data_IF_205682294651
#
_entry.id   IF_205682294651
#
_cell.length_a   1.000
_cell.length_b   1.000
_cell.length_c   1.000
_cell.angle_alpha   90.00
_cell.angle_beta   90.00
_cell.angle_gamma   90.00
#
_symmetry.space_group_name_H-M   'P 1'
#
loop_
_entity.id
_entity.type
_entity.pdbx_description
1 polymer ?
#
# COMPACT_ATOMS: atom_id res chain seq x y z
N UNK A 1 -19.21 16.63 -2.77
CA UNK A 1 -19.06 14.89 -3.44
C UNK A 1 -17.45 14.72 -2.55
N UNK A 2 -17.73 13.47 -2.06
CA UNK A 2 -17.11 13.21 -1.14
C UNK A 2 -15.91 12.45 -2.02
N UNK A 3 -14.29 12.24 -1.37
CA UNK A 3 -12.86 11.78 -1.86
C UNK A 3 -13.40 10.49 -0.93
N UNK A 4 -13.04 9.53 -1.77
CA UNK A 4 -12.75 8.26 -0.78
C UNK A 4 -11.34 8.18 -0.82
N UNK A 5 -10.64 7.72 0.09
CA UNK A 5 -9.45 7.44 0.02
C UNK A 5 -8.81 6.25 1.18
N UNK A 6 -7.80 4.95 0.55
CA UNK A 6 -7.61 4.30 1.30
C UNK A 6 -6.18 3.92 1.68
N UNK A 7 -5.87 3.56 2.50
CA UNK A 7 -4.40 2.89 2.71
C UNK A 7 -4.30 1.80 2.30
N UNK A 8 -3.12 1.13 1.41
CA UNK A 8 -3.30 -0.05 0.81
C UNK A 8 -1.82 -0.23 0.85
N UNK A 9 -1.54 -1.53 1.08
CA UNK A 9 -0.03 -2.18 0.60
C UNK A 9 -0.25 -3.19 -0.59
N UNK A 10 0.27 -2.81 -1.41
CA UNK A 10 0.31 -4.06 -2.26
C UNK A 10 1.38 -4.79 -2.75
N UNK A 11 1.08 -5.64 -2.82
CA UNK A 11 2.58 -7.04 -3.01
C UNK A 11 2.12 -7.44 -4.87
N UNK A 12 3.46 -7.56 -4.75
CA UNK A 12 4.15 -7.72 -6.12
C UNK A 12 4.03 -9.64 -6.74
N UNK A 13 3.30 -10.19 -7.23
CA UNK A 13 3.35 -11.70 -7.82
C UNK A 13 3.58 -11.81 -8.88
N UNK A 14 4.21 -12.21 -9.58
CA UNK A 14 4.55 -12.56 -10.92
C UNK A 14 4.14 -11.50 -11.96
N UNK A 15 4.74 -10.42 -11.99
CA UNK A 15 5.46 -8.87 -12.48
C UNK A 15 3.86 -7.62 -12.64
N UNK A 16 3.17 -8.92 -11.57
CA UNK A 16 1.69 -7.95 -11.24
C UNK A 16 1.36 -7.25 -9.51
N UNK A 17 0.94 -6.06 -9.62
CA UNK A 17 0.56 -5.78 -8.56
C UNK A 17 -0.48 -5.92 -7.97
N UNK A 18 -0.63 -6.60 -6.65
CA UNK A 18 -2.47 -6.58 -6.09
C UNK A 18 -2.51 -6.33 -4.41
N UNK A 19 -3.36 -5.49 -4.22
CA UNK A 19 -3.66 -5.61 -2.66
C UNK A 19 -3.63 -6.43 -2.16
N UNK A 20 -2.95 -6.63 -1.03
CA UNK A 20 -2.61 -7.32 -0.14
C UNK A 20 -3.35 -7.33 1.26
N UNK A 21 -3.26 -5.68 1.70
CA UNK A 21 -4.29 -5.32 2.63
C UNK A 21 -4.32 -3.65 3.00
N UNK A 22 -5.44 -3.56 3.87
CA UNK A 22 -6.13 -2.42 3.64
C UNK A 22 -5.71 -1.66 5.62
N UNK A 23 -5.30 -0.72 5.34
CA UNK A 23 -5.25 0.23 7.06
C UNK A 23 -5.75 1.27 7.25
N UNK A 24 -6.65 1.47 8.36
CA UNK A 24 -6.97 3.02 8.75
C UNK A 24 -6.11 3.87 8.54
N UNK A 25 -4.87 4.15 8.97
CA UNK A 25 -3.83 5.29 8.94
C UNK A 25 -2.62 4.80 8.18
N UNK A 26 -1.97 5.85 7.48
CA UNK A 26 -0.71 5.49 6.51
C UNK A 26 0.00 5.53 7.72
N UNK A 27 0.44 5.67 8.51
CA UNK A 27 1.43 5.42 9.56
C UNK A 27 1.54 3.85 10.09
N UNK A 28 0.37 3.46 10.00
CA UNK A 28 -0.13 1.74 10.68
C UNK A 28 0.26 1.08 9.38
N UNK A 29 0.24 1.66 7.79
CA UNK A 29 0.90 1.17 6.70
C UNK A 29 1.75 0.83 6.29
N UNK A 30 2.89 1.89 6.42
CA UNK A 30 3.98 2.21 6.87
C UNK A 30 5.18 1.20 7.77
N UNK A 31 4.03 1.24 8.67
CA UNK A 31 4.77 0.52 9.34
C UNK A 31 4.93 -0.80 9.23
N UNK A 32 3.91 -1.46 8.52
CA UNK A 32 3.53 -2.69 8.04
C UNK A 32 4.17 -2.86 6.54
N UNK A 33 4.28 -2.59 5.75
CA UNK A 33 4.90 -2.53 4.85
C UNK A 33 6.37 -2.72 5.33
N UNK A 34 6.85 -1.94 6.11
CA UNK A 34 8.25 -2.22 6.22
C UNK A 34 9.03 -3.50 7.26
N UNK A 35 8.00 -3.88 8.00
CA UNK A 35 7.68 -5.39 8.79
C UNK A 35 8.09 -6.36 7.99
N UNK A 36 6.64 -6.18 6.38
CA UNK A 36 6.36 -6.87 5.76
C UNK A 36 8.02 -7.35 4.58
N UNK A 37 8.33 -6.27 4.36
CA UNK A 37 9.67 -6.06 3.53
C UNK A 37 10.80 -6.80 4.30
N UNK A 38 10.67 -6.82 5.49
CA UNK A 38 12.20 -7.43 6.49
C UNK A 38 11.82 -8.96 6.57
N UNK A 39 10.51 -9.19 6.51
CA UNK A 39 9.87 -10.68 7.18
C UNK A 39 10.25 -11.73 6.06
N UNK A 40 9.76 -10.81 4.70
CA UNK A 40 9.78 -11.49 3.31
C UNK A 40 10.80 -10.85 2.61
N UNK A 41 11.94 -10.53 2.83
CA UNK A 41 12.86 -10.06 1.59
C UNK A 41 12.76 -10.27 0.12
N UNK A 42 12.06 -11.14 -0.16
CA UNK A 42 12.44 -12.15 -1.50
C UNK A 42 11.03 -11.55 -2.19
N UNK A 43 10.24 -10.62 -1.37
CA UNK A 43 8.51 -10.00 -2.07
C UNK A 43 8.65 -8.38 -2.08
N UNK A 44 7.88 -7.61 -2.68
CA UNK A 44 7.98 -6.55 -3.08
C UNK A 44 6.66 -6.09 -2.68
N UNK A 45 6.60 -5.24 -1.77
CA UNK A 45 5.14 -4.22 -0.75
C UNK A 45 5.37 -3.27 -1.26
N UNK A 46 4.54 -2.55 -1.39
CA UNK A 46 4.41 -1.13 -1.84
C UNK A 46 3.07 -0.36 -0.84
N UNK A 47 3.35 0.41 0.07
CA UNK A 47 2.53 1.00 0.70
C UNK A 47 1.89 2.32 -0.38
N UNK A 48 0.37 2.75 -0.53
CA UNK A 48 -0.02 3.88 -1.14
C UNK A 48 -1.32 4.29 -0.91
N UNK A 49 -1.60 4.81 -1.11
CA UNK A 49 -3.02 5.95 -0.74
C UNK A 49 -3.63 5.77 -2.18
N UNK A 50 -4.60 5.06 -2.32
CA UNK A 50 -5.68 4.67 -3.12
C UNK A 50 -6.80 5.43 -3.14
N UNK A 51 -7.16 6.32 -4.50
CA UNK A 51 -7.76 7.26 -4.41
C UNK A 51 -9.21 6.89 -5.59
N UNK A 52 -10.56 6.33 -5.28
CA UNK A 52 -11.16 5.44 -5.60
C UNK A 52 -12.02 6.55 -6.61
N UNK A 53 -11.87 7.65 -6.48
CA UNK A 53 -12.68 8.51 -7.57
C UNK A 53 -11.89 8.50 -8.95
N UNK A 54 -10.95 8.65 -8.74
CA UNK A 54 -9.90 8.27 -10.20
C UNK A 54 -9.51 6.70 -10.37
N UNK A 55 -10.00 6.32 -9.31
CA UNK A 55 -8.90 4.93 -9.90
C UNK A 55 -7.14 4.86 -9.78
N UNK A 56 -6.44 5.76 -9.39
CA UNK A 56 -5.38 6.24 -9.65
C UNK A 56 -4.45 5.94 -7.67
N UNK A 57 -3.63 5.49 -7.41
CA UNK A 57 -2.64 5.64 -5.98
C UNK A 57 -1.76 6.19 -6.16
N UNK A 58 -1.24 7.15 -4.90
CA UNK A 58 0.08 7.43 -4.76
C UNK A 58 1.08 6.93 -3.84
N UNK A 59 2.11 6.46 -4.35
CA UNK A 59 3.16 5.76 -3.70
C UNK A 59 3.48 6.53 -1.68
N UNK A 60 3.42 5.85 -0.82
CA UNK A 60 3.59 6.39 0.36
C UNK A 60 4.49 6.53 0.85
N UNK A 61 5.05 7.67 1.59
CA UNK A 61 6.68 7.87 1.44
C UNK A 61 6.63 8.03 3.13
N UNK A 62 7.62 7.85 3.59
CA UNK A 62 8.25 7.85 5.17
C UNK A 62 8.73 9.46 5.25
N UNK A 63 8.93 9.87 4.72
CA UNK A 63 9.55 11.23 5.06
C UNK A 63 8.88 12.26 5.24
#
# INVERSE_FOLDING_TARGET
MKIEYRNLVFRKDSDKWHCFHAYESASDCLDHAAELTIDKPHLDFMPVLWRFDIGQYSVLDTD
#
